data_IF_139092412260
#
_entry.id   IF_139092412260
#
_cell.length_a   1.000
_cell.length_b   1.000
_cell.length_c   1.000
_cell.angle_alpha   90.00
_cell.angle_beta   90.00
_cell.angle_gamma   90.00
#
_symmetry.space_group_name_H-M   'P 1'
#
loop_
_entity.id
_entity.type
_entity.pdbx_description
1 polymer ?
#
# COMPACT_ATOMS: atom_id res chain seq x y z
N UNK A 1 -2.79 11.88 17.56
CA UNK A 1 -3.53 10.63 16.39
C UNK A 1 -2.10 10.31 15.60
N UNK A 2 -1.87 9.38 15.40
CA UNK A 2 -0.77 8.63 14.45
C UNK A 2 -1.38 8.32 13.09
N UNK A 3 -0.34 9.17 12.02
CA UNK A 3 -0.64 8.85 10.77
C UNK A 3 0.17 8.35 10.58
N UNK A 4 0.04 6.86 9.66
CA UNK A 4 0.65 5.54 8.75
C UNK A 4 0.75 5.94 7.42
N UNK A 5 1.75 5.66 7.08
CA UNK A 5 1.61 5.50 5.36
C UNK A 5 2.44 4.16 5.10
N UNK A 6 2.43 3.80 3.32
CA UNK A 6 2.33 2.48 2.55
C UNK A 6 3.17 3.51 1.33
N UNK A 7 4.41 2.77 0.85
CA UNK A 7 4.61 3.08 -0.07
C UNK A 7 4.56 2.03 -1.53
N UNK A 8 3.88 2.27 -2.25
CA UNK A 8 3.60 1.67 -3.59
C UNK A 8 4.72 1.57 -4.20
N UNK A 9 5.02 0.19 -4.60
CA UNK A 9 6.30 0.00 -5.27
C UNK A 9 5.99 -0.94 -6.28
N UNK A 10 6.56 -0.86 -7.11
CA UNK A 10 6.41 -1.80 -9.10
C UNK A 10 7.51 -2.47 -8.86
N UNK A 11 7.11 -3.57 -9.09
CA UNK A 11 8.52 -4.68 -9.00
C UNK A 11 8.32 -5.25 -10.70
N UNK A 12 8.91 -5.15 -11.71
CA UNK A 12 8.78 -5.50 -13.31
C UNK A 12 9.34 -6.94 -13.06
N UNK A 13 10.77 -7.36 -12.29
CA UNK A 13 10.84 -8.35 -12.33
C UNK A 13 11.25 -8.85 -10.75
N UNK A 14 10.07 -9.56 -10.45
CA UNK A 14 10.60 -10.55 -9.06
C UNK A 14 12.12 -10.99 -8.44
N UNK A 15 12.59 -11.53 -9.29
CA UNK A 15 14.00 -12.56 -9.64
C UNK A 15 14.98 -11.42 -9.18
N UNK A 16 15.16 -10.48 -10.06
CA UNK A 16 16.19 -9.52 -9.81
C UNK A 16 15.96 -8.27 -8.73
N UNK A 17 15.34 -8.25 -8.18
CA UNK A 17 14.90 -7.26 -6.88
C UNK A 17 14.39 -6.18 -7.54
N UNK A 18 14.60 -6.06 -8.80
CA UNK A 18 14.31 -4.38 -9.58
C UNK A 18 13.00 -3.61 -8.76
N UNK A 19 12.90 -2.38 -8.13
CA UNK A 19 11.73 -2.20 -7.92
C UNK A 19 11.90 -0.57 -7.79
N UNK A 20 10.64 -0.55 -8.49
CA UNK A 20 10.32 1.58 -8.83
C UNK A 20 9.33 1.95 -7.73
N UNK A 21 9.75 2.84 -6.94
CA UNK A 21 7.99 3.97 -6.09
C UNK A 21 7.19 4.33 -7.20
N UNK A 22 6.26 3.92 -7.19
CA UNK A 22 5.31 4.75 -8.05
C UNK A 22 3.94 5.32 -7.20
N UNK A 23 3.75 5.48 -6.15
CA UNK A 23 3.18 5.86 -5.06
C UNK A 23 3.16 6.25 -3.39
N UNK A 24 2.60 6.59 -2.43
CA UNK A 24 2.44 6.28 -1.39
C UNK A 24 0.95 6.31 -1.17
N UNK A 25 0.59 5.89 0.01
CA UNK A 25 -0.86 5.90 0.41
C UNK A 25 -1.08 6.48 1.91
N UNK A 26 -1.34 7.25 2.49
CA UNK A 26 -1.55 8.08 4.17
C UNK A 26 -2.71 7.13 4.51
N UNK A 27 -3.17 7.09 5.67
CA UNK A 27 -3.99 6.51 6.06
C UNK A 27 -3.85 7.19 7.89
N UNK A 28 -5.15 7.37 8.34
CA UNK A 28 -5.64 7.05 9.76
C UNK A 28 -7.37 6.94 9.91
N UNK A 29 -7.43 6.94 11.23
CA UNK A 29 -8.76 6.42 11.91
C UNK A 29 -10.03 7.63 10.89
N UNK A 30 -9.62 8.61 10.24
CA UNK A 30 -10.90 9.00 9.67
C UNK A 30 -10.70 9.85 8.05
N UNK A 31 -9.55 9.38 7.50
CA UNK A 31 -9.31 9.31 6.01
C UNK A 31 -7.81 8.53 5.48
N UNK A 32 -8.09 8.23 4.48
CA UNK A 32 -7.24 7.46 3.73
C UNK A 32 -7.04 8.19 2.11
N UNK A 33 -5.88 8.47 1.96
CA UNK A 33 -5.12 9.81 1.04
C UNK A 33 -3.85 8.87 -0.05
N UNK A 34 -4.36 9.46 -1.41
CA UNK A 34 -3.43 8.40 -1.60
C UNK A 34 -2.43 9.43 -2.70
N UNK A 35 -1.24 9.53 -3.62
CA UNK A 35 -0.53 10.74 -4.25
C UNK A 35 0.27 9.07 -4.97
N UNK A 36 0.38 9.42 -6.94
CA UNK A 36 1.18 8.33 -7.59
C UNK A 36 1.83 8.95 -8.17
N UNK A 37 2.86 8.94 -9.11
CA UNK A 37 3.61 9.77 -10.10
C UNK A 37 2.68 10.15 -11.07
N UNK A 38 2.80 11.18 -11.34
CA UNK A 38 2.65 12.00 -12.80
C UNK A 38 3.37 12.05 -14.10
N UNK A 39 4.23 11.47 -14.10
CA UNK A 39 5.50 11.45 -14.87
C UNK A 39 5.89 9.77 -14.64
N UNK A 40 4.86 9.54 -15.92
CA UNK A 40 4.89 7.59 -15.93
C UNK A 40 6.43 7.01 -16.69
N UNK A 41 6.69 7.89 -17.53
CA UNK A 41 7.90 7.75 -18.14
C UNK A 41 9.21 6.91 -17.90
N UNK A 42 9.92 7.43 -16.66
CA UNK A 42 10.50 6.26 -15.96
C UNK A 42 10.31 5.09 -15.80
N UNK A 43 8.80 4.99 -15.86
CA UNK A 43 8.39 3.57 -14.72
C UNK A 43 8.44 2.94 -16.10
N UNK A 44 8.09 3.34 -17.53
CA UNK A 44 8.26 2.34 -18.46
C UNK A 44 9.52 2.23 -19.35
N UNK A 45 10.25 3.42 -19.06
CA UNK A 45 11.66 2.61 -19.18
C UNK A 45 12.08 1.75 -18.40
N UNK A 46 11.28 1.60 -17.05
CA UNK A 46 12.29 0.83 -16.08
C UNK A 46 11.71 -0.71 -16.06
N UNK A 47 10.29 -0.70 -16.64
CA UNK A 47 9.85 -2.29 -16.65
C UNK A 47 9.92 -2.39 -18.36
N UNK A 48 10.11 -1.50 -19.24
CA UNK A 48 10.25 -1.77 -20.48
C UNK A 48 9.08 -2.71 -21.38
N UNK A 49 7.86 -2.73 -20.57
CA UNK A 49 6.84 -3.27 -20.49
C UNK A 49 5.12 -2.10 -20.90
N UNK A 50 4.66 -2.71 -20.87
CA UNK A 50 3.15 -1.82 -21.14
C UNK A 50 2.87 -1.62 -19.81
N UNK A 51 2.45 -0.60 -19.19
CA UNK A 51 2.69 0.18 -17.90
C UNK A 51 1.16 0.37 -17.83
N UNK A 52 0.31 0.30 -18.65
CA UNK A 52 -1.47 1.05 -18.40
C UNK A 52 -1.92 0.13 -17.11
N UNK A 53 -1.77 -0.74 -17.01
CA UNK A 53 -2.09 -1.46 -15.97
C UNK A 53 -2.15 -0.87 -14.92
N UNK A 54 -0.42 -0.22 -14.65
CA UNK A 54 -0.40 0.56 -13.16
C UNK A 54 -0.69 1.94 -12.63
N UNK A 55 -1.12 2.60 -14.43
CA UNK A 55 -2.15 3.81 -14.58
C UNK A 55 -3.93 3.52 -13.75
N UNK A 56 -4.43 2.79 -14.59
CA UNK A 56 -5.49 1.80 -14.34
C UNK A 56 -5.32 1.30 -12.54
N UNK A 57 -4.88 0.69 -12.07
CA UNK A 57 -4.32 0.69 -10.59
C UNK A 57 -4.11 1.84 -9.75
N UNK A 58 -3.30 2.77 -10.04
CA UNK A 58 -3.15 4.43 -9.89
C UNK A 58 -4.44 4.81 -9.42
N UNK A 59 -5.75 4.82 -10.57
CA UNK A 59 -6.85 5.48 -10.63
C UNK A 59 -7.85 4.56 -9.76
N UNK A 60 -7.76 3.39 -9.77
CA UNK A 60 -8.58 2.51 -8.99
C UNK A 60 -8.04 2.81 -7.34
N UNK A 61 -6.97 2.81 -7.32
CA UNK A 61 -6.49 3.44 -5.64
C UNK A 61 -7.24 4.92 -5.46
N UNK A 62 -6.87 5.74 -5.99
CA UNK A 62 -7.58 7.26 -5.97
C UNK A 62 -8.72 7.32 -5.72
N UNK A 63 -9.86 6.48 -6.44
CA UNK A 63 -11.15 6.53 -6.40
C UNK A 63 -11.75 5.96 -4.76
N UNK A 64 -11.02 4.47 -4.47
CA UNK A 64 -11.35 4.03 -3.47
C UNK A 64 -10.70 4.43 -2.07
N UNK A 65 -9.65 5.60 -2.26
CA UNK A 65 -9.83 6.47 -1.26
C UNK A 65 -10.22 7.70 -1.25
N UNK A 66 -11.01 7.96 -2.30
CA UNK A 66 -11.87 9.28 -2.04
C UNK A 66 -13.46 8.54 -1.42
N UNK A 67 -13.87 7.16 -1.61
CA UNK A 67 -14.84 6.64 -1.00
C UNK A 67 -14.71 6.19 0.16
N UNK A 68 -13.64 6.91 0.98
CA UNK A 68 -13.38 6.50 2.66
C UNK A 68 -13.52 5.08 2.80
N UNK A 69 -13.27 4.30 1.97
CA UNK A 69 -13.41 2.64 2.10
C UNK A 69 -12.22 2.54 2.85
N UNK A 70 -12.11 2.39 4.55
CA UNK A 70 -11.43 2.15 5.65
C UNK A 70 -11.30 0.11 5.17
N UNK A 71 -9.40 0.58 5.67
CA UNK A 71 -9.30 -1.49 5.23
C UNK A 71 -10.15 -2.06 6.18
N UNK A 72 -10.40 -2.86 5.08
CA UNK A 72 -11.94 -3.65 5.97
C UNK A 72 -11.25 -4.71 6.93
N UNK A 73 -11.52 -4.60 8.25
CA UNK A 73 -11.09 -5.33 9.57
C UNK A 73 -10.60 -4.19 10.56
N UNK A 74 -10.69 -2.43 9.78
CA UNK A 74 -10.83 -1.53 11.05
C UNK A 74 -11.87 -1.10 11.75
N UNK A 75 -12.70 -2.06 12.51
CA UNK A 75 -13.82 -1.41 13.17
C UNK A 75 -13.57 -0.26 14.25
N UNK A 76 -14.34 0.27 14.65
CA UNK A 76 -14.37 1.35 15.75
C UNK A 76 -13.93 0.91 16.67
N UNK A 77 -12.89 -0.40 16.94
CA UNK A 77 -11.94 -0.42 18.19
C UNK A 77 -10.60 0.03 18.26
N UNK A 78 -10.45 0.77 19.44
CA UNK A 78 -9.02 1.54 19.90
C UNK A 78 -8.18 0.33 20.02
N UNK A 79 -8.13 -0.52 19.38
CA UNK A 79 -6.38 -1.14 19.31
C UNK A 79 -6.27 -1.41 17.63
N UNK A 80 -5.38 -0.89 17.47
CA UNK A 80 -4.95 -0.80 15.69
C UNK A 80 -4.30 -2.50 15.22
N UNK A 81 -5.02 -3.13 14.18
CA UNK A 81 -4.67 -4.36 13.77
C UNK A 81 -3.22 -4.49 13.84
N UNK A 82 -2.04 -3.53 13.60
CA UNK A 82 -0.81 -4.09 13.29
C UNK A 82 -0.05 -4.35 14.82
N UNK A 83 -1.35 -4.28 16.05
CA UNK A 83 -0.57 -4.33 16.96
C UNK A 83 -0.88 -5.75 17.49
N UNK A 84 -2.18 -6.63 16.32
CA UNK A 84 -2.19 -8.07 16.53
C UNK A 84 -1.72 -9.49 16.52
N UNK A 85 -0.26 -8.99 15.91
CA UNK A 85 0.74 -10.16 16.15
C UNK A 85 1.87 -10.52 17.39
N UNK A 86 1.86 -10.49 18.39
CA UNK A 86 2.83 -11.47 19.49
C UNK A 86 2.06 -12.02 20.68
N UNK A 87 1.19 -12.76 20.47
CA UNK A 87 0.54 -13.75 21.63
C UNK A 87 0.13 -15.07 21.24
N UNK A 88 0.44 -15.90 19.92
CA UNK A 88 0.25 -16.88 19.46
C UNK A 88 1.75 -17.55 20.04
N UNK A 89 2.38 -17.12 20.69
CA UNK A 89 3.45 -18.53 20.84
C UNK A 89 3.84 -18.83 22.11
N UNK A 90 2.85 -20.03 22.18
CA UNK A 90 2.83 -20.55 23.56
C UNK A 90 3.05 -22.11 23.43
N UNK A 91 4.19 -22.29 22.72
CA UNK A 91 4.86 -23.38 22.48
C UNK A 91 6.31 -23.82 23.14
N UNK A 92 6.82 -24.74 24.37
CA UNK A 92 7.95 -24.52 24.83
C UNK A 92 8.32 -24.39 26.22
N UNK A 93 7.41 -24.69 27.23
CA UNK A 93 8.60 -24.97 28.79
C UNK A 93 8.67 -26.28 29.08
N UNK A 94 9.98 -26.31 28.57
CA UNK A 94 10.52 -27.60 29.44
C UNK A 94 11.00 -27.49 31.01
#
# INVERSE_FOLDING_TARGET
>A
MVSRYSIIQYVPDPIADERINIGVVVFNEDAVKSRFLTNWERVRLFGMEDIDFLKDFADRVQKAALDDILFPGDEHSKIPNHERRSSDRTWMDE
#
